data_IF_064617279821
#
_entry.id   IF_064617279821
#
_cell.length_a   1.000
_cell.length_b   1.000
_cell.length_c   1.000
_cell.angle_alpha   90.00
_cell.angle_beta   90.00
_cell.angle_gamma   90.00
#
_symmetry.space_group_name_H-M   'P 1'
#
loop_
_entity.id
_entity.type
_entity.pdbx_description
1 polymer ?
#
# COMPACT_ATOMS: atom_id res chain seq x y z
N UNK A 1 -12.85 1.33 14.96
CA UNK A 1 -11.92 1.29 14.88
C UNK A 1 -11.26 1.92 13.40
N UNK A 2 -9.68 1.41 13.05
CA UNK A 2 -9.10 2.10 12.11
C UNK A 2 -9.66 1.67 11.24
N UNK A 3 -9.80 1.90 9.69
CA UNK A 3 -9.87 1.29 8.87
C UNK A 3 -8.36 0.77 7.69
N UNK A 4 -8.48 -0.63 7.63
CA UNK A 4 -7.45 -0.72 6.76
C UNK A 4 -7.54 -0.64 5.24
N UNK A 5 -8.93 0.19 4.72
CA UNK A 5 -9.69 0.28 3.46
C UNK A 5 -9.27 1.88 3.26
N UNK A 6 -8.78 2.53 2.25
CA UNK A 6 -9.15 3.75 1.69
C UNK A 6 -7.59 4.05 0.82
N UNK A 7 -7.80 5.10 0.45
CA UNK A 7 -6.19 5.75 0.39
C UNK A 7 -4.74 5.69 1.36
N UNK A 8 -3.73 5.06 0.78
CA UNK A 8 -2.93 4.77 1.35
C UNK A 8 -1.31 6.56 1.09
N UNK A 9 -1.35 7.10 2.15
CA UNK A 9 -0.24 8.04 2.23
C UNK A 9 0.59 7.92 3.25
N UNK A 10 1.95 8.80 2.55
CA UNK A 10 2.85 8.35 3.88
C UNK A 10 2.45 9.56 5.14
N UNK A 11 3.00 8.98 6.24
CA UNK A 11 2.58 9.72 7.80
C UNK A 11 3.13 11.05 7.05
N UNK A 12 4.24 11.07 6.84
CA UNK A 12 5.04 12.79 7.08
C UNK A 12 4.67 13.70 5.61
N UNK A 13 3.96 13.23 4.78
CA UNK A 13 3.54 14.25 3.76
C UNK A 13 2.26 13.33 2.86
N UNK A 14 1.51 14.43 3.13
CA UNK A 14 -0.03 14.29 2.45
C UNK A 14 -0.09 14.73 1.09
N UNK A 15 0.84 14.71 0.14
CA UNK A 15 1.35 15.43 -1.04
C UNK A 15 1.30 14.47 -1.91
N UNK A 16 1.35 13.33 -1.53
CA UNK A 16 1.83 11.84 -2.76
C UNK A 16 0.61 11.02 -1.75
N UNK A 17 0.17 9.75 -2.87
CA UNK A 17 -0.21 9.05 -2.38
C UNK A 17 -0.14 7.48 -3.24
N UNK A 18 -0.14 5.86 -2.39
CA UNK A 18 0.21 5.05 -3.41
C UNK A 18 -1.52 4.90 -4.27
N UNK A 19 -1.05 4.84 -5.92
CA UNK A 19 -1.95 4.32 -6.92
C UNK A 19 -1.55 3.18 -7.28
N UNK A 20 -2.48 2.56 -8.02
CA UNK A 20 -2.17 0.92 -9.08
C UNK A 20 -2.44 1.47 -10.30
N UNK A 21 -1.41 1.39 -11.10
CA UNK A 21 -1.04 0.99 -12.54
C UNK A 21 -2.42 -0.09 -13.68
N UNK A 22 -2.38 0.23 -14.17
CA UNK A 22 -3.57 -1.06 -15.02
C UNK A 22 -2.89 -2.12 -15.76
N UNK A 23 -1.32 -2.36 -15.05
CA UNK A 23 -0.65 -3.29 -14.95
C UNK A 23 -0.71 -4.06 -13.55
N UNK A 24 -1.33 -3.51 -12.93
CA UNK A 24 -1.51 -4.08 -10.99
C UNK A 24 -0.01 -3.51 -10.35
N UNK A 25 0.85 -2.74 -11.15
CA UNK A 25 1.90 -1.90 -9.93
C UNK A 25 1.57 -0.68 -9.13
N UNK A 26 1.84 -1.16 -8.46
CA UNK A 26 1.90 -0.23 -7.10
C UNK A 26 3.16 1.46 -6.93
N UNK A 27 2.82 2.30 -7.67
CA UNK A 27 3.80 3.63 -7.07
C UNK A 27 3.27 4.29 -6.78
N UNK A 28 4.07 5.66 -6.07
CA UNK A 28 3.84 6.86 -6.03
C UNK A 28 3.29 7.64 -6.85
N UNK A 29 1.97 8.72 -6.43
CA UNK A 29 1.90 9.78 -7.20
C UNK A 29 1.23 11.10 -6.38
N UNK A 30 1.80 12.18 -7.16
CA UNK A 30 1.11 13.43 -6.73
C UNK A 30 -0.46 13.91 -6.64
N UNK A 31 -0.41 13.84 -5.23
CA UNK A 31 -2.27 14.22 -4.86
C UNK A 31 -2.37 15.80 -5.37
N UNK A 32 -2.83 15.87 -6.71
CA UNK A 32 -3.20 16.72 -7.92
C UNK A 32 -4.82 17.19 -7.49
N UNK A 33 -4.63 18.30 -6.81
CA UNK A 33 -5.51 19.14 -6.15
C UNK A 33 -7.40 19.28 -7.15
N UNK A 34 -7.97 18.50 -6.25
CA UNK A 34 -9.30 18.59 -7.04
C UNK A 34 -10.13 17.98 -8.22
N UNK A 35 -9.19 16.89 -8.79
CA UNK A 35 -9.60 15.96 -9.55
C UNK A 35 -9.13 14.33 -9.00
N UNK A 36 -10.32 14.30 -7.86
CA UNK A 36 -9.84 12.61 -7.26
C UNK A 36 -10.41 11.68 -8.80
N UNK A 37 -9.61 11.47 -9.70
CA UNK A 37 -9.64 11.32 -10.78
C UNK A 37 -9.71 9.54 -10.80
N UNK A 38 -10.81 8.98 -10.83
CA UNK A 38 -11.27 7.14 -10.72
C UNK A 38 -11.46 6.97 -9.72
N UNK A 39 -12.37 5.41 -9.43
CA UNK A 39 -12.18 4.32 -8.40
C UNK A 39 -10.91 3.31 -8.34
N UNK A 40 -9.93 4.14 -9.15
CA UNK A 40 -8.97 3.12 -9.29
C UNK A 40 -7.62 3.12 -7.97
N UNK A 41 -7.72 4.03 -7.10
CA UNK A 41 -6.71 4.56 -6.10
C UNK A 41 -6.68 4.44 -4.52
N UNK A 42 -8.20 3.41 -4.67
CA UNK A 42 -8.67 2.94 -3.09
C UNK A 42 -7.97 1.32 -2.96
N UNK A 43 -7.37 1.12 -1.94
CA UNK A 43 -7.18 -0.33 -1.56
C UNK A 43 -7.64 -0.76 -0.67
N UNK A 44 -7.68 -2.16 -0.06
CA UNK A 44 -8.52 -3.05 1.33
C UNK A 44 -7.85 -4.12 1.22
N UNK A 45 -7.90 -4.53 2.59
CA UNK A 45 -7.45 -5.99 2.85
C UNK A 45 -7.99 -6.76 1.53
N UNK A 46 -7.17 -7.80 1.66
CA UNK A 46 -7.33 -9.11 0.67
C UNK A 46 -8.13 -10.37 1.65
N UNK A 47 -8.03 -11.51 1.47
CA UNK A 47 -8.07 -12.63 2.46
C UNK A 47 -6.61 -12.32 2.76
N UNK A 48 -6.49 -13.01 4.00
CA UNK A 48 -5.13 -12.89 4.69
C UNK A 48 -4.34 -11.89 4.95
N UNK A 49 -4.97 -10.36 4.69
CA UNK A 49 -4.32 -8.94 5.66
C UNK A 49 -3.37 -8.32 4.32
N UNK A 50 -3.02 -8.96 2.56
CA UNK A 50 -2.90 -8.77 1.46
C UNK A 50 -3.31 -7.74 1.05
N UNK A 51 -2.36 -6.28 1.23
CA UNK A 51 -3.15 -5.09 0.02
C UNK A 51 -3.85 -5.67 -0.95
N UNK A 52 -5.21 -4.87 -1.32
CA UNK A 52 -5.42 -5.60 -2.75
C UNK A 52 -6.04 -3.97 -3.46
N UNK A 53 -6.06 -4.33 -4.63
CA UNK A 53 -7.08 -3.02 -5.37
C UNK A 53 -8.34 -3.24 -4.84
N UNK A 54 -9.05 -2.38 -4.25
CA UNK A 54 -10.54 -2.10 -3.91
C UNK A 54 -11.64 -2.18 -5.35
N UNK A 55 -12.52 -3.51 -5.13
CA UNK A 55 -12.94 -3.66 -6.24
C UNK A 55 -14.69 -2.73 -6.18
N UNK A 56 -15.01 -2.38 -4.90
CA UNK A 56 -15.93 -1.84 -5.03
C UNK A 56 -17.33 -2.68 -4.22
N UNK A 57 -16.42 -3.77 -4.59
CA UNK A 57 -18.03 -4.82 -3.92
C UNK A 57 -17.45 -5.80 -2.36
N UNK A 58 -18.60 -5.45 -1.42
CA UNK A 58 -18.37 -5.94 -0.47
C UNK A 58 -18.83 -7.50 -0.21
N UNK A 59 -18.23 -8.67 0.59
CA UNK A 59 -18.46 -9.46 1.21
C UNK A 59 -18.09 -10.78 0.04
N UNK A 60 -18.69 -11.59 0.09
CA UNK A 60 -18.91 -12.81 -0.75
C UNK A 60 -18.73 -12.23 -2.40
N UNK A 61 -19.24 -11.17 -2.75
CA UNK A 61 -19.28 -10.62 -3.70
C UNK A 61 -18.09 -10.08 -4.44
N UNK A 62 -17.03 -9.38 -3.44
CA UNK A 62 -15.88 -8.88 -3.79
C UNK A 62 -14.96 -9.88 -3.93
N UNK A 63 -14.14 -10.05 -5.16
CA UNK A 63 -12.53 -10.72 -5.43
C UNK A 63 -11.35 -9.81 -5.39
N UNK A 64 -11.15 -9.03 -4.27
CA UNK A 64 -10.18 -8.01 -4.75
C UNK A 64 -8.75 -8.73 -5.07
N UNK A 65 -8.21 -7.62 -6.02
CA UNK A 65 -6.93 -8.34 -6.76
C UNK A 65 -5.60 -7.74 -5.55
N UNK A 66 -4.96 -8.71 -5.46
CA UNK A 66 -3.70 -8.48 -4.62
C UNK A 66 -3.11 -7.57 -5.56
N UNK A 67 -2.70 -6.17 -5.09
CA UNK A 67 -1.27 -5.33 -5.96
C UNK A 67 0.09 -5.84 -5.40
N UNK A 68 0.93 -5.29 -6.31
CA UNK A 68 2.24 -5.94 -6.93
C UNK A 68 3.38 -3.94 -6.71
N UNK A 69 4.30 -4.15 -5.55
CA UNK A 69 5.32 -3.25 -6.30
C UNK A 69 6.72 -3.53 -7.01
N UNK A 70 7.24 -2.73 -7.58
CA UNK A 70 8.49 -3.69 -8.15
C UNK A 70 9.47 -2.72 -6.90
N UNK A 71 10.53 -3.14 -6.54
CA UNK A 71 11.64 -2.48 -5.97
C UNK A 71 13.09 -3.20 -6.68
N UNK A 72 13.93 -2.48 -7.12
CA UNK A 72 15.06 -3.20 -7.27
C UNK A 72 15.16 -4.17 -8.34
N UNK A 73 14.03 -4.27 -9.38
CA UNK A 73 13.12 -5.31 -10.55
C UNK A 73 12.95 -6.66 -9.67
N UNK A 74 12.76 -6.26 -8.33
CA UNK A 74 11.76 -7.31 -7.91
C UNK A 74 10.64 -7.41 -7.37
N UNK A 75 9.41 -7.96 -7.40
CA UNK A 75 8.18 -7.88 -7.51
C UNK A 75 7.80 -8.61 -5.85
N UNK A 76 7.00 -7.35 -5.38
CA UNK A 76 6.55 -7.86 -3.32
C UNK A 76 4.86 -7.83 -3.89
N UNK A 77 4.12 -8.42 -3.21
CA UNK A 77 2.80 -8.15 -2.60
C UNK A 77 3.10 -7.51 -1.12
N UNK A 78 2.00 -6.90 -0.96
CA UNK A 78 2.11 -5.82 0.37
C UNK A 78 1.15 -6.37 1.49
N UNK A 79 1.74 -7.32 2.27
CA UNK A 79 0.57 -7.25 3.92
C UNK A 79 0.90 -6.06 4.17
N UNK A 80 -0.49 -5.75 5.51
CA UNK A 80 -0.65 -4.72 5.85
C UNK A 80 -0.71 -4.97 7.25
N UNK A 81 0.20 -4.64 7.95
CA UNK A 81 -0.03 -4.32 9.39
C UNK A 81 -0.58 -2.77 10.35
N UNK A 82 -1.38 -2.75 11.42
CA UNK A 82 -1.45 -1.55 11.82
C UNK A 82 -0.52 -1.70 12.88
N UNK A 83 0.80 -0.68 12.96
CA UNK A 83 1.67 -0.26 13.79
C UNK A 83 1.40 0.53 15.21
N UNK A 84 0.48 1.69 14.94
CA UNK A 84 -0.11 3.00 15.53
C UNK A 84 -1.45 2.67 15.10
N UNK A 85 -2.17 3.53 16.51
CA UNK A 85 -3.59 4.31 16.07
C UNK A 85 -3.67 4.45 14.87
N UNK A 86 -3.49 5.15 14.01
CA UNK A 86 -3.58 5.64 12.78
C UNK A 86 -2.61 5.62 11.42
N UNK A 87 -1.59 4.68 11.78
CA UNK A 87 -0.50 4.19 11.51
C UNK A 87 -0.33 3.09 10.75
N UNK A 88 0.03 2.20 9.54
CA UNK A 88 0.57 1.33 9.32
C UNK A 88 2.01 0.88 8.44
N UNK A 89 2.06 -0.51 9.16
CA UNK A 89 3.27 -0.72 8.08
C UNK A 89 3.09 -1.79 6.99
N UNK A 90 3.76 -1.59 5.77
CA UNK A 90 3.24 -2.03 4.52
C UNK A 90 4.04 -3.33 3.99
N UNK A 91 4.72 -4.16 4.58
CA UNK A 91 5.57 -5.29 4.71
C UNK A 91 5.41 -6.39 3.55
N UNK A 92 7.27 -5.73 2.47
CA UNK A 92 6.83 -6.60 1.29
C UNK A 92 7.05 -8.16 1.87
N UNK A 93 6.29 -8.86 0.67
CA UNK A 93 6.40 -10.35 0.69
C UNK A 93 7.15 -11.04 -0.87
N UNK A 94 8.08 -11.49 -1.19
CA UNK A 94 8.26 -11.62 -2.38
C UNK A 94 7.26 -12.63 -3.25
N UNK A 95 6.88 -12.28 -4.21
CA UNK A 95 5.47 -12.23 -4.98
C UNK A 95 5.70 -13.80 -5.53
N UNK A 96 6.58 -13.87 -6.20
CA UNK A 96 7.04 -15.47 -6.13
C UNK A 96 7.29 -16.22 -5.54
N UNK A 97 7.37 -15.76 -4.43
CA UNK A 97 8.09 -16.72 -3.05
C UNK A 97 6.53 -18.05 -2.82
N UNK A 98 7.25 -19.21 -2.92
CA UNK A 98 6.24 -20.18 -2.83
C UNK A 98 6.04 -20.14 -1.18
N UNK A 99 6.52 -19.69 -0.26
CA UNK A 99 6.19 -19.76 1.22
C UNK A 99 6.31 -18.29 1.04
N UNK A 100 4.86 -17.72 1.86
CA UNK A 100 4.76 -16.23 1.60
C UNK A 100 4.96 -15.79 3.31
N UNK A 101 6.69 -15.70 3.48
CA UNK A 101 7.34 -15.32 4.78
C UNK A 101 7.49 -14.25 5.25
N UNK A 102 7.21 -13.60 6.47
CA UNK A 102 7.03 -12.15 6.94
C UNK A 102 8.76 -11.89 6.70
N UNK A 103 8.86 -10.68 6.08
CA UNK A 103 10.30 -10.04 5.59
C UNK A 103 10.92 -9.55 6.85
N UNK A 104 10.37 -8.84 7.41
CA UNK A 104 10.59 -7.93 8.40
C UNK A 104 11.34 -7.04 7.75
N UNK A 105 10.77 -6.66 6.77
CA UNK A 105 10.95 -5.34 6.03
C UNK A 105 9.53 -4.21 6.18
N UNK A 106 9.56 -3.11 5.38
CA UNK A 106 8.50 -2.29 5.52
C UNK A 106 8.81 -1.41 4.20
N UNK A 107 8.23 -1.22 3.34
CA UNK A 107 8.05 -0.21 2.72
C UNK A 107 7.73 0.86 2.63
N UNK A 108 8.57 1.70 2.63
CA UNK A 108 8.39 3.35 2.64
C UNK A 108 8.71 3.93 1.63
N UNK A 109 9.01 5.39 2.13
CA UNK A 109 9.39 6.54 1.01
C UNK A 109 10.49 6.32 1.46
N UNK A 110 12.14 7.25 0.36
CA UNK A 110 13.11 8.03 0.32
C UNK A 110 13.23 8.67 0.97
N UNK A 111 14.77 9.28 1.60
CA UNK A 111 14.71 10.69 2.36
C UNK A 111 14.42 11.76 1.31
N UNK A 112 14.29 11.40 0.06
CA UNK A 112 13.61 12.92 -0.52
C UNK A 112 11.66 12.81 -0.60
N UNK A 113 11.35 11.48 -0.26
CA UNK A 113 10.03 11.62 -0.14
C UNK A 113 9.31 11.15 -1.35
N UNK A 114 9.93 10.71 -2.45
CA UNK A 114 9.66 11.18 -3.82
C UNK A 114 9.55 9.24 -4.52
N UNK A 115 10.64 8.48 -3.65
CA UNK A 115 10.47 7.08 -4.08
C UNK A 115 10.35 5.97 -3.40
N UNK A 116 9.51 5.07 -3.96
CA UNK A 116 9.58 3.75 -2.74
C UNK A 116 10.74 3.28 -2.88
N UNK A 117 10.70 2.62 -0.92
CA UNK A 117 12.45 2.17 -0.73
C UNK A 117 11.68 1.10 0.58
N UNK A 118 12.71 -0.16 0.72
CA UNK A 118 12.18 -1.07 1.44
C UNK A 118 13.52 -0.53 2.26
N UNK A 119 13.26 -0.59 3.99
CA UNK A 119 13.79 -0.52 4.93
C UNK A 119 13.57 -1.52 5.89
N UNK A 120 14.59 -1.82 6.81
CA UNK A 120 14.54 -3.09 7.20
C UNK A 120 13.91 -2.79 9.10
N UNK A 121 13.74 -1.66 8.79
CA UNK A 121 13.41 -0.65 9.92
C UNK A 121 12.10 0.25 10.25
N UNK A 122 11.49 0.24 10.95
CA UNK A 122 10.12 0.71 10.74
C UNK A 122 10.19 2.28 11.38
N UNK A 123 10.97 3.39 10.15
CA UNK A 123 10.87 4.65 10.91
C UNK A 123 10.00 5.57 10.06
N UNK A 124 10.46 6.93 10.27
CA UNK A 124 9.04 7.95 9.85
C UNK A 124 8.94 8.01 8.03
N UNK A 125 9.65 7.28 7.66
CA UNK A 125 9.33 7.16 5.83
C UNK A 125 8.70 6.11 5.84
N UNK A 126 8.56 5.05 6.54
CA UNK A 126 7.55 3.44 6.36
C UNK A 126 6.42 3.85 7.12
N UNK A 127 5.92 4.81 7.26
CA UNK A 127 4.36 4.75 8.59
C UNK A 127 3.76 4.89 7.32
N UNK A 128 2.69 4.11 6.93
CA UNK A 128 1.35 5.31 6.48
C UNK A 128 0.25 5.26 7.19
N UNK A 129 -0.55 6.13 6.58
CA UNK A 129 -1.80 6.51 6.81
C UNK A 129 -3.00 6.27 6.06
N UNK A 130 -4.13 6.44 6.27
CA UNK A 130 -5.50 5.56 5.66
C UNK A 130 -6.35 6.97 5.64
N UNK A 131 -6.66 7.58 4.28
CA UNK A 131 -7.35 8.44 4.12
C UNK A 131 -8.55 7.81 3.83
N UNK A 132 -9.46 8.20 4.79
CA UNK A 132 -11.17 7.89 4.35
C UNK A 132 -11.71 8.47 3.04
N UNK A 133 -12.28 7.62 2.10
CA UNK A 133 -13.08 8.35 1.44
C UNK A 133 -14.32 9.08 1.37
#
# INVERSE_FOLDING_TARGET
MPTTSGRYCPSQSCGLELSVGADGLVSLQTVQGSVYAGANNSFRPGKDFFLCKDDGLVGRHGQPTEVQVEIEAKRYVLWVEQRAPTEFGLVPIAADATEREYSNKFLGVDESGRTLTLSDSWGPGQRWRIMGM
#
